data_IF_043771545368
#
_entry.id   IF_043771545368
#
_cell.length_a   1.000
_cell.length_b   1.000
_cell.length_c   1.000
_cell.angle_alpha   90.00
_cell.angle_beta   90.00
_cell.angle_gamma   90.00
#
_symmetry.space_group_name_H-M   'P 1'
#
loop_
_entity.id
_entity.type
_entity.pdbx_description
1 polymer ?
#
# COMPACT_ATOMS: atom_id res chain seq x y z
N UNK A 1 21.04 0.61 -7.76
CA UNK A 1 19.88 0.52 -7.12
C UNK A 1 19.18 -0.82 -6.55
N UNK A 2 19.35 -1.62 -5.29
CA UNK A 2 18.66 -2.83 -5.46
C UNK A 2 16.61 -2.44 -5.59
N UNK A 3 16.01 -3.51 -6.06
CA UNK A 3 15.18 -3.63 -6.54
C UNK A 3 14.00 -3.17 -4.79
N UNK A 4 14.73 -4.25 -3.99
CA UNK A 4 13.68 -4.05 -2.72
C UNK A 4 13.52 -2.35 -2.37
N UNK A 5 14.14 -1.72 -2.62
CA UNK A 5 14.09 -0.39 -1.97
C UNK A 5 13.04 0.18 -2.93
N UNK A 6 12.83 -0.04 -3.87
CA UNK A 6 11.48 0.54 -4.50
C UNK A 6 10.09 0.40 -4.20
N UNK A 7 9.93 -1.39 -3.89
CA UNK A 7 8.97 -1.45 -3.00
C UNK A 7 8.49 -1.24 -2.14
N UNK A 8 9.75 -1.24 -1.14
CA UNK A 8 9.49 -0.65 0.14
C UNK A 8 9.01 0.80 0.19
N UNK A 9 9.89 1.77 -0.56
CA UNK A 9 9.12 2.97 -0.90
C UNK A 9 7.88 3.29 -1.47
N UNK A 10 7.24 2.39 -2.53
CA UNK A 10 5.74 2.42 -2.63
C UNK A 10 5.08 2.15 -1.64
N UNK A 11 5.72 1.62 -1.14
CA UNK A 11 4.50 0.92 0.53
C UNK A 11 4.80 2.11 1.34
N UNK A 12 5.69 2.50 1.81
CA UNK A 12 5.74 3.58 2.56
C UNK A 12 5.02 4.69 2.13
N UNK A 13 5.53 4.76 0.59
CA UNK A 13 4.78 6.29 0.28
C UNK A 13 2.98 6.21 0.33
N UNK A 14 2.49 4.81 -0.17
CA UNK A 14 0.79 4.48 0.19
C UNK A 14 0.47 4.45 1.70
N UNK A 15 1.52 4.47 2.41
CA UNK A 15 0.84 4.20 3.73
C UNK A 15 0.59 5.72 3.94
N UNK A 16 1.87 6.31 3.62
CA UNK A 16 1.60 7.80 4.43
C UNK A 16 0.87 8.45 3.34
N UNK A 17 0.41 8.53 2.00
CA UNK A 17 -0.73 8.89 1.78
C UNK A 17 -2.14 8.50 2.27
N UNK A 18 -1.98 7.23 2.78
CA UNK A 18 -3.45 7.27 3.35
C UNK A 18 -3.87 7.60 4.70
N UNK A 19 -2.24 7.96 5.44
CA UNK A 19 -2.31 8.99 6.82
C UNK A 19 -3.26 10.09 6.20
N UNK A 20 -2.19 10.91 5.11
CA UNK A 20 -2.78 12.73 4.81
C UNK A 20 -4.37 12.35 4.67
N UNK A 21 -4.68 11.26 3.82
CA UNK A 21 -6.39 11.03 3.26
C UNK A 21 -7.39 11.17 4.53
N UNK A 22 -7.16 10.07 5.40
CA UNK A 22 -7.19 10.14 6.92
C UNK A 22 -7.65 11.38 7.36
N UNK A 23 -6.49 11.51 7.88
CA UNK A 23 -5.97 13.09 8.64
C UNK A 23 -7.45 13.93 7.80
N UNK A 24 -6.78 14.68 6.77
CA UNK A 24 -7.84 15.89 6.06
C UNK A 24 -9.10 15.31 6.11
N UNK A 25 -9.65 14.17 5.88
CA UNK A 25 -11.11 14.06 6.18
C UNK A 25 -11.56 13.68 7.75
N UNK A 26 -10.84 13.48 8.45
CA UNK A 26 -10.98 14.04 9.60
C UNK A 26 -11.18 15.41 10.24
N UNK A 27 -10.03 16.54 9.93
CA UNK A 27 -9.97 17.43 9.77
C UNK A 27 -11.24 18.47 8.76
N UNK A 28 -11.80 17.63 8.10
CA UNK A 28 -12.85 18.19 6.84
C UNK A 28 -14.18 18.20 8.26
N UNK A 29 -14.36 17.30 9.15
CA UNK A 29 -15.48 16.97 10.37
C UNK A 29 -15.71 18.24 10.63
N UNK A 30 -14.26 18.69 11.82
CA UNK A 30 -14.03 19.56 12.46
C UNK A 30 -14.44 21.25 11.88
N UNK A 31 -13.24 21.67 10.68
CA UNK A 31 -13.81 22.42 10.02
C UNK A 31 -14.92 22.84 10.02
N UNK A 32 -15.34 24.20 9.96
CA UNK A 32 -16.85 24.96 9.69
C UNK A 32 -16.88 25.05 8.09
N UNK A 33 -18.08 24.58 7.37
CA UNK A 33 -19.36 24.48 7.97
C UNK A 33 -19.72 22.74 8.48
N UNK A 34 -19.20 22.89 10.03
CA UNK A 34 -20.18 21.43 10.69
C UNK A 34 -20.96 20.45 9.77
N UNK A 35 -21.11 19.47 9.30
CA UNK A 35 -21.66 18.52 9.27
C UNK A 35 -21.78 18.46 7.33
N UNK A 36 -21.22 19.33 6.97
CA UNK A 36 -21.18 18.90 5.36
C UNK A 36 -19.58 18.73 4.81
N UNK A 37 -19.27 17.20 4.44
CA UNK A 37 -18.09 16.80 3.74
C UNK A 37 -18.18 17.24 2.31
N UNK A 38 -17.21 18.01 2.16
CA UNK A 38 -16.91 18.53 0.95
C UNK A 38 -16.78 17.37 -0.35
N UNK A 39 -17.46 17.04 -1.26
CA UNK A 39 -17.48 16.16 -2.66
C UNK A 39 -16.14 15.98 -2.88
N UNK A 40 -15.14 17.48 -3.32
CA UNK A 40 -13.86 17.40 -3.21
C UNK A 40 -13.26 16.75 -2.23
N UNK A 41 -13.15 16.79 -1.09
CA UNK A 41 -12.22 16.04 0.31
C UNK A 41 -13.03 14.29 0.04
N UNK A 42 -13.74 13.92 -0.32
CA UNK A 42 -14.44 12.57 -0.36
C UNK A 42 -13.86 12.02 -1.44
N UNK A 43 -13.68 12.45 -2.88
CA UNK A 43 -13.11 12.52 -4.03
C UNK A 43 -11.59 12.13 -3.68
N UNK A 44 -11.24 13.14 -3.08
CA UNK A 44 -9.25 12.89 -2.58
C UNK A 44 -9.16 11.90 -2.17
N UNK A 45 -10.07 11.63 -1.05
CA UNK A 45 -9.76 9.89 -0.59
C UNK A 45 -10.09 9.14 -1.12
N UNK A 46 -10.92 9.22 -1.54
CA UNK A 46 -11.00 7.93 -2.81
C UNK A 46 -9.94 7.81 -3.91
N UNK A 47 -9.32 8.77 -4.30
CA UNK A 47 -8.09 8.86 -4.96
C UNK A 47 -6.78 8.26 -4.37
N UNK A 48 -6.47 8.59 -2.71
CA UNK A 48 -6.05 8.35 -1.76
C UNK A 48 -5.99 6.65 -1.91
N UNK A 49 -7.20 6.35 -1.56
CA UNK A 49 -7.67 4.79 -1.09
C UNK A 49 -7.16 3.72 -2.55
N UNK A 50 -7.19 4.34 -3.68
CA UNK A 50 -7.26 4.02 -5.23
C UNK A 50 -5.76 3.51 -5.09
N UNK A 51 -4.98 4.39 -5.09
CA UNK A 51 -3.54 4.63 -5.22
C UNK A 51 -3.12 3.65 -4.39
N UNK A 52 -3.28 3.46 -2.79
CA UNK A 52 -3.00 2.58 -1.88
C UNK A 52 -3.15 1.03 -2.40
N UNK A 53 -4.79 1.13 -2.69
CA UNK A 53 -5.03 -0.53 -3.33
C UNK A 53 -4.28 -1.08 -4.72
N UNK A 54 -3.80 0.21 -4.98
CA UNK A 54 -3.06 -0.21 -6.21
C UNK A 54 -1.68 -0.94 -6.05
N UNK A 55 -1.09 0.02 -5.26
CA UNK A 55 0.47 -0.29 -4.36
C UNK A 55 0.32 -1.63 -3.72
N UNK A 56 -1.04 -1.55 -2.79
CA UNK A 56 -0.58 -2.46 -1.79
C UNK A 56 -1.51 -4.20 -2.34
N UNK A 57 -2.13 -3.90 -3.11
CA UNK A 57 -2.67 -4.84 -4.42
C UNK A 57 -1.93 -5.65 -4.86
N UNK A 58 -0.92 -5.07 -5.81
CA UNK A 58 0.74 -5.57 -6.09
C UNK A 58 1.78 -6.05 -5.30
N UNK A 59 1.57 -5.34 -4.55
CA UNK A 59 2.99 -5.53 -3.64
C UNK A 59 2.61 -7.09 -2.55
N UNK A 60 1.27 -7.52 -2.01
CA UNK A 60 0.97 -8.89 -2.01
C UNK A 60 1.06 -9.61 -2.54
N UNK A 61 0.84 -9.72 -4.06
CA UNK A 61 0.57 -10.30 -4.71
C UNK A 61 2.19 -10.81 -5.19
N UNK A 62 3.01 -9.65 -5.32
CA UNK A 62 4.42 -9.72 -6.09
C UNK A 62 5.05 -10.76 -4.38
N UNK A 63 4.72 -10.18 -3.29
CA UNK A 63 5.59 -10.71 -2.16
C UNK A 63 4.81 -12.39 -1.82
N UNK A 64 3.54 -12.66 -1.81
CA UNK A 64 3.08 -14.02 -1.76
C UNK A 64 3.88 -14.83 -2.99
N UNK A 65 4.35 -14.65 -4.51
CA UNK A 65 4.70 -15.37 -5.58
C UNK A 65 5.83 -15.18 -5.39
N UNK A 66 6.52 -14.17 -4.68
CA UNK A 66 8.04 -14.29 -4.35
C UNK A 66 8.28 -15.49 -3.37
N UNK A 67 7.85 -15.65 -2.41
CA UNK A 67 8.06 -16.03 -1.11
C UNK A 67 8.22 -17.83 -1.99
N UNK A 68 6.82 -18.08 -2.50
CA UNK A 68 6.18 -19.26 -3.04
C UNK A 68 7.70 -19.82 -3.48
N UNK A 69 8.63 -18.51 -4.64
CA UNK A 69 9.35 -19.36 -5.48
C UNK A 69 10.70 -19.16 -4.92
N UNK A 70 10.83 -18.63 -4.02
CA UNK A 70 12.08 -18.87 -2.57
C UNK A 70 11.56 -20.31 -2.21
N UNK A 71 10.71 -20.31 -1.59
CA UNK A 71 10.51 -21.84 -0.67
C UNK A 71 11.01 -22.92 -1.96
N UNK A 72 10.19 -22.83 -3.06
CA UNK A 72 10.53 -23.99 -4.21
C UNK A 72 12.52 -23.88 -4.07
N UNK A 73 12.81 -23.00 -4.51
CA UNK A 73 14.31 -22.98 -4.51
C UNK A 73 15.11 -23.53 -3.18
N UNK A 74 14.70 -23.60 -1.94
CA UNK A 74 14.96 -23.80 -0.72
C UNK A 74 14.88 -25.47 -1.08
N UNK A 75 13.76 -25.79 -1.45
CA UNK A 75 13.51 -27.34 -1.20
C UNK A 75 14.29 -27.96 -1.98
N UNK A 76 14.46 -27.49 -3.57
CA UNK A 76 15.34 -28.02 -4.85
C UNK A 76 16.68 -27.86 -4.23
N UNK A 77 17.21 -26.97 -3.48
CA UNK A 77 18.75 -26.76 -2.72
C UNK A 77 19.07 -28.41 -1.39
N UNK A 78 17.90 -28.10 -0.68
CA UNK A 78 17.80 -29.31 0.41
C UNK A 78 17.44 -30.91 -0.34
N UNK A 79 16.71 -30.88 -1.75
CA UNK A 79 17.02 -32.16 -2.60
C UNK A 79 18.77 -32.29 -2.75
N UNK A 80 19.24 -31.96 -3.19
CA UNK A 80 20.21 -31.46 -4.26
C UNK A 80 21.74 -32.03 -3.30
N UNK A 81 21.47 -31.65 -1.83
CA UNK A 81 22.55 -31.87 -0.77
C UNK A 81 22.24 -33.01 0.42
N UNK A 82 21.02 -34.03 -0.27
CA UNK A 82 20.90 -35.42 0.54
C UNK A 82 21.43 -36.36 -0.73
#
# INVERSE_FOLDING_TARGET
MKKETKEDVQIWTAVGMLFSGVLLSVAGFIVEPKGQIHDSVLWFFAQCLLYAGSIFGVGVYVSSKFNHLLDKFKDQEKEAKK
#
